data_IF_748597443617
#
_entry.id   IF_748597443617
#
_cell.length_a   1.000
_cell.length_b   1.000
_cell.length_c   1.000
_cell.angle_alpha   90.00
_cell.angle_beta   90.00
_cell.angle_gamma   90.00
#
_symmetry.space_group_name_H-M   'P 1'
#
loop_
_entity.id
_entity.type
_entity.pdbx_description
1 polymer ?
#
# COMPACT_ATOMS: atom_id res chain seq x y z
N UNK A 1 -31.45 -3.43 4.22
CA UNK A 1 -30.33 -2.89 4.16
C UNK A 1 -29.05 -4.16 4.59
N UNK A 2 -28.67 -4.23 3.77
CA UNK A 2 -27.23 -5.51 3.37
C UNK A 2 -26.46 -5.03 4.76
N UNK A 3 -26.22 -6.25 5.15
CA UNK A 3 -24.36 -6.25 5.88
C UNK A 3 -23.72 -5.15 5.46
N UNK A 4 -22.88 -5.35 4.69
CA UNK A 4 -22.49 -4.16 4.17
C UNK A 4 -22.46 -2.96 4.51
N UNK A 5 -23.93 -1.72 4.14
CA UNK A 5 -24.27 -0.90 4.75
C UNK A 5 -24.31 -0.46 6.10
N UNK A 6 -25.08 -1.57 6.80
CA UNK A 6 -24.79 -1.23 8.15
C UNK A 6 -23.45 -0.85 8.81
N UNK A 7 -22.56 -1.62 7.90
CA UNK A 7 -21.05 -2.16 8.49
C UNK A 7 -20.20 0.03 8.18
N UNK A 8 -20.32 0.45 6.86
CA UNK A 8 -19.81 1.84 6.61
C UNK A 8 -20.44 2.75 7.85
N UNK A 9 -21.70 2.46 8.16
CA UNK A 9 -21.77 3.87 9.38
C UNK A 9 -21.43 4.02 10.12
N UNK A 10 -20.57 2.83 11.13
CA UNK A 10 -20.04 2.98 12.47
C UNK A 10 -18.38 3.17 12.18
N UNK A 11 -17.57 3.45 11.12
CA UNK A 11 -16.29 4.02 10.62
C UNK A 11 -16.68 5.11 10.06
N UNK A 12 -17.96 5.86 9.25
CA UNK A 12 -17.69 6.99 9.04
C UNK A 12 -17.12 8.11 10.07
N UNK A 13 -17.93 7.89 11.30
CA UNK A 13 -17.41 8.99 12.07
C UNK A 13 -16.49 9.60 12.31
N UNK A 14 -15.26 8.68 12.55
CA UNK A 14 -13.97 8.29 12.76
C UNK A 14 -13.01 9.10 11.16
N UNK A 15 -13.48 8.43 10.57
CA UNK A 15 -13.06 9.11 9.39
C UNK A 15 -12.99 10.49 8.84
N UNK A 16 -14.35 10.98 9.60
CA UNK A 16 -14.33 12.47 8.99
C UNK A 16 -13.98 12.85 10.00
N UNK A 17 -13.70 12.77 11.32
CA UNK A 17 -12.93 13.07 12.52
C UNK A 17 -11.33 13.40 11.82
N UNK A 18 -10.76 12.15 11.37
CA UNK A 18 -9.58 12.50 11.10
C UNK A 18 -9.27 13.15 10.00
N UNK A 19 -10.13 13.75 8.99
CA UNK A 19 -10.54 14.37 7.95
C UNK A 19 -10.20 15.94 8.61
N UNK A 20 -10.80 16.47 9.31
CA UNK A 20 -11.08 17.91 10.10
C UNK A 20 -9.96 18.04 10.98
N UNK A 21 -9.39 17.07 11.38
CA UNK A 21 -8.57 17.62 12.69
C UNK A 21 -6.71 17.10 12.51
N UNK A 22 -6.42 15.86 11.43
CA UNK A 22 -5.55 15.57 10.77
C UNK A 22 -5.04 15.78 9.82
N UNK A 23 -3.36 16.21 9.84
CA UNK A 23 -2.75 16.30 8.69
C UNK A 23 -2.53 14.57 8.05
N UNK A 24 -2.41 14.58 6.59
CA UNK A 24 -1.43 13.42 6.06
C UNK A 24 -1.01 12.64 6.30
N UNK A 25 0.37 13.50 6.74
CA UNK A 25 1.89 13.46 6.94
C UNK A 25 2.30 13.67 8.13
N UNK A 26 2.72 13.09 9.14
CA UNK A 26 3.77 13.78 10.29
C UNK A 26 5.27 13.56 10.77
N UNK A 27 5.69 13.97 11.93
CA UNK A 27 7.02 14.34 11.49
C UNK A 27 7.83 14.52 10.31
N UNK A 28 8.96 13.74 10.10
CA UNK A 28 9.82 13.67 8.59
C UNK A 28 8.94 13.05 7.56
N UNK A 29 8.08 13.61 7.05
CA UNK A 29 6.88 12.68 6.08
C UNK A 29 7.10 11.45 6.10
N UNK A 30 6.34 10.99 7.43
CA UNK A 30 5.60 9.88 7.74
C UNK A 30 4.31 10.12 7.95
N UNK A 31 3.51 9.03 6.64
CA UNK A 31 2.40 9.09 6.60
C UNK A 31 1.69 8.84 7.46
N UNK A 32 0.29 9.53 7.38
CA UNK A 32 -1.08 9.22 8.61
C UNK A 32 -1.18 7.93 8.01
N UNK A 33 -1.39 7.00 8.92
CA UNK A 33 -1.91 5.44 9.36
C UNK A 33 -2.82 5.86 9.84
N UNK A 34 -3.78 6.31 10.44
CA UNK A 34 -4.88 6.29 11.14
C UNK A 34 -6.30 6.06 10.75
N UNK A 35 -6.18 6.69 9.18
CA UNK A 35 -7.77 5.74 8.70
C UNK A 35 -7.37 4.65 8.01
N UNK A 36 -6.04 4.37 7.42
CA UNK A 36 -6.06 2.76 7.58
C UNK A 36 -6.17 1.43 8.36
N UNK A 37 -5.82 2.08 9.67
CA UNK A 37 -5.78 1.55 10.82
C UNK A 37 -7.26 1.28 11.41
N UNK A 38 -8.10 2.55 11.55
CA UNK A 38 -9.41 2.52 11.91
C UNK A 38 -9.96 1.31 10.58
N UNK A 39 -10.19 1.49 9.46
CA UNK A 39 -10.96 0.84 8.68
C UNK A 39 -9.87 -0.52 9.41
N UNK A 40 -8.98 -1.34 9.00
CA UNK A 40 -8.30 -2.30 9.43
C UNK A 40 -8.87 -2.94 10.57
N UNK A 41 -9.38 -1.71 11.84
CA UNK A 41 -9.76 -2.38 13.02
C UNK A 41 -11.14 -2.65 12.95
N UNK A 42 -11.94 -2.22 12.42
CA UNK A 42 -13.50 -2.13 11.77
C UNK A 42 -13.60 -3.30 11.33
N UNK A 43 -12.79 -3.41 10.29
CA UNK A 43 -13.11 -5.01 9.33
C UNK A 43 -12.49 -6.04 10.53
N UNK A 44 -11.57 -5.66 11.18
CA UNK A 44 -11.15 -6.89 12.26
C UNK A 44 -11.89 -7.26 13.27
N UNK A 45 -13.55 -6.54 13.26
CA UNK A 45 -14.13 -6.45 14.72
C UNK A 45 -14.15 -5.72 15.76
N UNK A 46 -13.65 -4.43 15.31
CA UNK A 46 -13.01 -3.62 16.90
C UNK A 46 -14.47 -2.60 17.11
N UNK A 47 -14.76 -2.91 18.43
CA UNK A 47 -16.34 -1.90 18.71
C UNK A 47 -15.79 -0.17 18.96
N UNK A 48 -16.96 0.24 19.23
CA UNK A 48 -16.55 1.88 19.34
C UNK A 48 -15.39 2.09 20.22
N UNK A 49 -16.03 1.45 21.36
CA UNK A 49 -14.70 2.09 22.24
C UNK A 49 -13.34 1.82 22.13
N UNK A 50 -13.19 0.69 21.60
CA UNK A 50 -12.05 0.50 20.63
C UNK A 50 -11.32 0.59 19.55
N UNK A 51 -12.38 1.77 18.61
CA UNK A 51 -11.96 2.99 17.51
C UNK A 51 -11.38 3.93 18.17
N UNK A 52 -12.52 4.32 19.71
CA UNK A 52 -12.45 5.68 19.66
C UNK A 52 -10.81 5.65 20.56
N UNK A 53 -10.80 4.53 21.68
CA UNK A 53 -9.36 4.49 22.15
C UNK A 53 -8.23 4.82 21.28
N UNK A 54 -8.24 3.76 20.15
CA UNK A 54 -7.19 4.04 19.09
C UNK A 54 -6.93 5.03 18.13
N UNK A 55 -8.14 6.05 18.14
CA UNK A 55 -7.85 7.02 17.40
C UNK A 55 -7.32 8.14 18.64
N UNK A 56 -7.35 8.34 19.70
CA UNK A 56 -7.27 9.31 20.97
C UNK A 56 -5.36 8.94 20.72
N UNK A 57 -5.37 7.59 21.13
CA UNK A 57 -3.38 7.22 21.51
C UNK A 57 -3.36 7.41 20.18
N UNK A 58 -3.26 7.52 18.83
CA UNK A 58 -2.66 7.50 17.79
C UNK A 58 -2.97 9.10 17.54
N UNK A 59 -3.58 10.03 17.60
CA UNK A 59 -3.63 11.40 17.40
C UNK A 59 -2.96 12.04 17.83
N UNK A 60 -2.00 11.26 19.54
CA UNK A 60 -0.87 12.74 20.08
C UNK A 60 0.37 12.11 19.07
N UNK A 61 0.13 11.60 17.99
CA UNK A 61 1.37 11.43 17.09
C UNK A 61 1.72 12.94 15.92
N UNK A 62 0.12 13.29 15.97
CA UNK A 62 0.42 14.40 15.25
C UNK A 62 0.62 15.65 15.78
N UNK A 63 0.72 16.05 17.02
CA UNK A 63 1.29 16.88 17.98
C UNK A 63 1.25 18.34 17.64
N UNK A 64 -0.12 18.46 17.25
CA UNK A 64 -0.67 20.04 16.77
C UNK A 64 -0.71 20.46 15.64
N UNK A 65 0.08 19.65 14.51
CA UNK A 65 -0.38 19.96 13.37
C UNK A 65 -1.63 19.70 12.89
N UNK A 66 -2.24 20.71 12.11
CA UNK A 66 -3.58 20.74 11.73
C UNK A 66 -3.57 20.11 10.48
N UNK A 67 -4.90 19.94 10.21
CA UNK A 67 -5.53 19.39 8.76
C UNK A 67 -5.14 20.56 8.01
N UNK A 68 -4.89 20.46 6.51
CA UNK A 68 -4.57 20.99 5.43
C UNK A 68 -6.00 21.72 5.08
N UNK A 69 -5.33 23.31 4.88
CA UNK A 69 -6.73 23.94 4.92
C UNK A 69 -7.47 23.63 3.24
N UNK A 70 -8.85 24.46 3.07
CA UNK A 70 -9.32 24.07 1.86
C UNK A 70 -8.80 25.23 0.75
N UNK A 71 -8.01 24.66 -0.32
CA UNK A 71 -7.97 25.38 -1.23
C UNK A 71 -9.13 25.54 -2.87
N UNK A 72 -8.84 26.39 -3.54
CA UNK A 72 -9.85 26.15 -5.02
C UNK A 72 -9.16 24.88 -5.71
N UNK A 73 -9.81 24.15 -6.08
CA UNK A 73 -9.87 23.20 -7.39
C UNK A 73 -8.90 23.37 -8.19
N UNK A 74 -7.79 22.61 -8.45
CA UNK A 74 -6.76 22.41 -9.56
C UNK A 74 -7.67 22.54 -10.63
N UNK A 75 -7.50 23.35 -11.62
CA UNK A 75 -7.35 23.37 -13.09
C UNK A 75 -7.70 22.23 -13.73
N UNK A 76 -6.29 21.50 -13.45
CA UNK A 76 -5.88 20.08 -14.13
C UNK A 76 -4.53 19.23 -12.86
N UNK A 77 -5.71 17.82 -13.02
CA UNK A 77 -4.90 17.63 -11.69
C UNK A 77 -3.68 16.79 -12.20
N UNK A 78 -3.49 16.22 -13.69
CA UNK A 78 -2.36 15.97 -14.34
C UNK A 78 -1.50 17.06 -14.17
N UNK A 79 -1.40 18.07 -14.39
CA UNK A 79 -0.56 19.09 -14.31
C UNK A 79 0.24 19.51 -13.01
N UNK A 80 -0.19 18.76 -11.54
CA UNK A 80 0.10 19.21 -10.63
C UNK A 80 0.38 18.18 -9.97
N UNK A 81 0.29 16.96 -10.58
CA UNK A 81 0.49 15.55 -10.49
C UNK A 81 2.29 15.84 -9.63
N UNK A 82 2.30 15.25 -8.34
CA UNK A 82 3.81 14.82 -7.98
C UNK A 82 3.94 16.27 -7.13
N UNK A 83 3.08 17.54 -7.23
CA UNK A 83 3.56 18.50 -6.12
C UNK A 83 2.61 18.67 -5.15
N UNK A 84 3.51 18.37 -3.63
CA UNK A 84 3.13 18.02 -2.27
C UNK A 84 2.06 19.33 -1.92
N UNK A 85 2.72 20.60 -2.54
CA UNK A 85 1.99 22.08 -2.00
C UNK A 85 0.50 22.19 -3.09
N UNK A 86 0.10 21.35 -3.61
CA UNK A 86 -0.75 20.94 -4.49
C UNK A 86 -2.27 20.07 -3.96
N UNK A 87 -1.81 19.58 -2.85
CA UNK A 87 -2.61 18.62 -1.99
C UNK A 87 -4.22 18.69 -1.94
N UNK A 88 -4.28 20.48 -1.10
CA UNK A 88 -5.56 21.02 -1.39
C UNK A 88 -6.21 21.03 -2.34
N UNK A 89 -5.75 21.78 -3.42
CA UNK A 89 -6.32 21.96 -4.35
C UNK A 89 -6.92 20.72 -5.20
N UNK A 90 -6.12 19.31 -5.16
CA UNK A 90 -6.51 17.98 -5.81
C UNK A 90 -7.42 17.57 -4.89
N UNK A 91 -7.57 17.59 -3.81
CA UNK A 91 -8.90 17.57 -2.81
C UNK A 91 -9.75 18.10 -3.23
N UNK A 92 -9.85 19.31 -3.51
CA UNK A 92 -11.27 20.19 -4.20
C UNK A 92 -11.51 19.25 -5.46
N UNK A 93 -10.49 19.23 -6.27
CA UNK A 93 -10.45 18.93 -7.99
C UNK A 93 -11.23 17.64 -7.65
N UNK A 94 -11.03 16.70 -6.52
CA UNK A 94 -11.49 15.27 -7.03
C UNK A 94 -12.75 15.14 -6.21
N UNK A 95 -12.92 16.03 -4.93
CA UNK A 95 -14.23 16.13 -4.51
C UNK A 95 -15.42 16.40 -5.71
N UNK A 96 -15.20 17.70 -6.12
CA UNK A 96 -15.71 17.87 -7.41
C UNK A 96 -16.22 16.80 -8.72
N UNK A 97 -15.05 16.75 -8.66
CA UNK A 97 -15.08 15.15 -9.47
C UNK A 97 -15.93 14.08 -8.91
N UNK A 98 -15.81 13.27 -8.14
CA UNK A 98 -16.75 12.39 -7.52
C UNK A 98 -18.20 12.82 -7.60
N UNK A 99 -18.42 14.03 -7.07
CA UNK A 99 -19.59 14.22 -7.13
C UNK A 99 -20.57 14.25 -8.56
N UNK A 100 -19.37 14.78 -9.24
CA UNK A 100 -19.97 14.81 -11.09
C UNK A 100 -20.24 13.55 -11.62
N UNK A 101 -19.26 12.17 -11.43
CA UNK A 101 -18.78 11.74 -12.48
C UNK A 101 -19.23 10.01 -11.21
N UNK A 102 -19.31 10.24 -10.32
CA UNK A 102 -19.02 9.09 -9.54
C UNK A 102 -17.95 7.98 -8.99
N UNK A 103 -17.93 7.22 -8.08
CA UNK A 103 -16.84 6.53 -7.92
C UNK A 103 -15.83 5.91 -8.82
N UNK A 104 -16.64 4.87 -9.36
CA UNK A 104 -16.40 3.82 -9.83
C UNK A 104 -15.73 4.63 -11.59
N UNK A 105 -16.84 5.77 -12.29
CA UNK A 105 -16.08 5.76 -13.39
C UNK A 105 -15.10 7.01 -12.99
N UNK A 106 -14.68 7.96 -11.40
CA UNK A 106 -13.76 8.48 -11.46
C UNK A 106 -12.44 7.80 -10.96
N UNK A 107 -12.05 6.36 -10.92
CA UNK A 107 -11.29 5.05 -10.34
C UNK A 107 -10.92 4.73 -11.75
N UNK A 108 -11.82 4.81 -13.02
CA UNK A 108 -11.75 3.91 -13.41
C UNK A 108 -10.52 4.98 -14.90
N UNK A 109 -10.97 6.65 -14.70
CA UNK A 109 -10.41 7.66 -15.07
C UNK A 109 -8.79 7.55 -14.99
N UNK A 110 -8.57 7.94 -13.61
CA UNK A 110 -7.47 8.50 -12.76
C UNK A 110 -6.22 7.13 -12.42
N UNK A 111 -6.70 5.95 -11.84
CA UNK A 111 -6.26 5.05 -11.87
C UNK A 111 -4.70 4.67 -12.88
N UNK A 112 -5.03 4.47 -13.85
CA UNK A 112 -4.17 4.52 -14.93
C UNK A 112 -3.30 5.10 -14.81
N UNK A 113 -3.17 6.51 -14.68
CA UNK A 113 -2.48 7.41 -14.30
C UNK A 113 -1.80 7.56 -13.19
N UNK A 114 -2.06 7.03 -12.22
CA UNK A 114 -1.38 7.37 -10.72
C UNK A 114 -0.45 5.62 -10.82
N UNK A 115 -1.48 4.64 -11.09
CA UNK A 115 -0.35 3.48 -11.04
C UNK A 115 1.19 3.35 -11.27
N UNK A 116 1.50 4.30 -12.80
CA UNK A 116 3.24 4.44 -12.61
C UNK A 116 3.97 4.94 -11.50
N UNK A 117 3.37 5.74 -10.61
CA UNK A 117 3.81 5.65 -8.97
C UNK A 117 3.53 4.96 -8.08
N UNK A 118 3.52 3.73 -8.75
CA UNK A 118 2.97 3.06 -7.04
C UNK A 118 3.86 2.98 -6.06
N UNK A 119 5.21 3.20 -6.46
CA UNK A 119 5.83 3.39 -5.23
C UNK A 119 6.17 4.16 -4.07
N UNK A 120 5.44 5.35 -4.98
CA UNK A 120 5.73 6.67 -3.91
C UNK A 120 5.04 6.56 -2.64
N UNK A 121 6.04 7.17 -1.83
CA UNK A 121 5.65 7.14 -0.16
C UNK A 121 5.80 5.58 0.17
N UNK A 122 6.26 4.89 -0.38
CA UNK A 122 6.89 3.34 0.11
C UNK A 122 4.87 2.81 0.04
N UNK A 123 4.12 2.96 -1.25
CA UNK A 123 3.28 2.20 -1.48
C UNK A 123 2.34 2.97 -0.80
N UNK A 124 2.17 4.06 0.25
CA UNK A 124 0.95 4.27 1.06
C UNK A 124 0.11 5.31 -0.13
N UNK A 125 0.41 5.67 -0.77
CA UNK A 125 -0.49 6.32 -1.71
C UNK A 125 -2.19 5.17 -2.59
N UNK A 126 -1.41 4.15 -3.19
CA UNK A 126 -1.90 2.90 -3.26
C UNK A 126 -2.91 2.27 -1.90
N UNK A 127 -1.95 1.98 -1.13
CA UNK A 127 -2.18 1.48 0.53
C UNK A 127 -3.93 2.49 0.83
N UNK A 128 -3.63 3.81 1.19
CA UNK A 128 -4.84 4.32 1.56
C UNK A 128 -6.08 4.33 0.62
N UNK A 129 -5.44 4.45 -0.61
CA UNK A 129 -6.91 4.27 -1.79
C UNK A 129 -7.35 3.35 -1.48
N UNK A 130 -6.54 1.82 -1.79
CA UNK A 130 -7.54 0.71 -0.95
C UNK A 130 -8.21 0.66 -0.02
N UNK A 131 -8.09 0.95 1.21
CA UNK A 131 -8.30 1.10 2.02
C UNK A 131 -9.87 2.34 2.00
N UNK A 132 -9.74 2.85 1.13
CA UNK A 132 -10.89 3.89 1.12
C UNK A 132 -11.37 3.55 0.35
N UNK A 133 -11.43 3.29 -0.70
CA UNK A 133 -12.74 2.06 -1.45
C UNK A 133 -13.36 1.09 -0.55
N UNK A 134 -12.93 0.28 0.31
CA UNK A 134 -13.43 -0.49 1.17
C UNK A 134 -14.05 -0.19 2.06
N UNK A 135 -13.20 0.67 2.62
CA UNK A 135 -14.23 1.10 3.54
C UNK A 135 -15.28 2.72 3.42
N UNK A 136 -15.61 2.60 2.22
CA UNK A 136 -16.95 3.31 1.59
C UNK A 136 -16.90 4.89 1.72
N UNK A 137 -16.14 5.37 2.32
CA UNK A 137 -16.02 6.99 2.65
C UNK A 137 -15.79 7.87 1.73
N UNK A 138 -16.59 8.95 1.34
CA UNK A 138 -16.56 9.03 0.05
C UNK A 138 -15.01 10.55 0.04
N UNK A 139 -15.26 11.23 1.41
CA UNK A 139 -14.28 12.26 1.85
C UNK A 139 -12.97 11.26 1.98
N UNK A 140 -12.71 10.43 2.57
CA UNK A 140 -11.41 9.49 2.60
C UNK A 140 -10.58 9.14 1.48
N UNK A 141 -12.13 8.19 0.46
CA UNK A 141 -12.00 8.36 -1.15
C UNK A 141 -11.38 9.63 -1.97
N UNK A 142 -11.87 11.05 -1.61
CA UNK A 142 -10.94 12.37 -1.98
C UNK A 142 -9.71 11.99 -1.68
N UNK A 143 -9.69 12.55 -0.20
CA UNK A 143 -8.29 12.25 0.28
C UNK A 143 -7.12 11.57 -0.39
N UNK A 144 -7.54 10.20 -0.47
CA UNK A 144 -7.03 9.43 -0.66
C UNK A 144 -6.09 9.52 -2.05
N UNK A 145 -7.20 10.15 -3.20
CA UNK A 145 -7.03 9.87 -4.18
C UNK A 145 -5.87 11.45 -5.12
N UNK A 146 -6.11 12.32 -3.68
CA UNK A 146 -5.26 13.46 -3.75
C UNK A 146 -3.89 13.52 -3.84
N UNK A 147 -4.01 12.59 -2.04
CA UNK A 147 -2.08 12.07 -1.74
C UNK A 147 -1.98 11.53 -2.74
N UNK A 148 -2.33 10.42 -3.21
CA UNK A 148 -1.63 9.93 -4.04
C UNK A 148 -1.40 10.60 -5.34
N UNK A 149 -2.03 11.44 -5.85
CA UNK A 149 -1.73 12.73 -6.85
C UNK A 149 -0.38 13.46 -6.21
N UNK A 150 -0.41 13.94 -5.30
CA UNK A 150 0.29 14.88 -4.60
C UNK A 150 1.62 14.49 -4.69
N UNK A 151 1.90 12.97 -4.18
CA UNK A 151 3.25 12.47 -3.45
C UNK A 151 3.36 11.69 -4.91
N UNK A 152 2.86 11.70 -5.93
CA UNK A 152 3.21 10.67 -7.15
C UNK A 152 4.74 10.90 -7.76
N UNK A 153 5.54 9.87 -7.98
CA UNK A 153 6.69 9.83 -8.33
C UNK A 153 6.78 8.43 -8.57
N UNK A 154 7.35 8.30 -10.10
CA UNK A 154 7.73 7.13 -10.65
C UNK A 154 9.10 7.23 -10.69
N UNK A 155 9.38 5.96 -10.64
CA UNK A 155 11.10 5.47 -10.47
C UNK A 155 11.63 5.31 -11.53
N UNK A 156 12.49 5.58 -12.14
CA UNK A 156 13.17 5.51 -13.43
C UNK A 156 13.51 4.10 -14.01
N UNK A 157 12.74 4.35 -15.42
CA UNK A 157 12.63 3.32 -16.51
C UNK A 157 13.98 2.77 -16.37
N UNK A 158 14.24 1.00 -16.20
CA UNK A 158 15.47 1.11 -16.70
C UNK A 158 16.00 0.81 -17.91
N UNK A 159 17.12 1.14 -18.43
CA UNK A 159 17.46 0.84 -19.72
C UNK A 159 16.95 -0.26 -20.55
N UNK A 160 16.38 -0.10 -21.61
CA UNK A 160 16.12 -1.76 -22.72
C UNK A 160 16.83 -2.03 -23.27
N UNK A 161 17.58 -2.74 -22.65
CA UNK A 161 19.11 -4.19 -23.13
C UNK A 161 18.46 -5.27 -23.57
N UNK A 162 17.32 -5.43 -23.89
CA UNK A 162 17.02 -7.05 -24.75
C UNK A 162 17.68 -7.75 -24.03
N UNK A 163 17.87 -8.01 -22.47
CA UNK A 163 18.13 -9.26 -21.52
C UNK A 163 16.83 -10.46 -21.75
N UNK A 164 17.34 -11.45 -21.58
CA UNK A 164 16.51 -12.68 -21.41
C UNK A 164 15.63 -12.75 -20.06
N UNK A 165 14.07 -12.99 -20.54
CA UNK A 165 13.83 -13.57 -19.18
C UNK A 165 14.10 -14.45 -18.71
N UNK A 166 13.98 -13.92 -17.12
CA UNK A 166 14.39 -15.53 -16.05
C UNK A 166 12.81 -16.01 -15.64
N UNK A 167 13.01 -17.12 -15.19
CA UNK A 167 12.18 -17.93 -14.27
C UNK A 167 12.21 -16.91 -13.22
N UNK A 168 10.47 -16.84 -12.99
CA UNK A 168 10.23 -16.37 -11.50
C UNK A 168 11.38 -16.41 -9.91
N UNK A 169 11.32 -18.00 -9.84
CA UNK A 169 12.28 -18.69 -8.92
C UNK A 169 13.98 -17.77 -9.31
N UNK A 170 14.52 -17.90 -10.56
CA UNK A 170 15.97 -17.35 -10.58
C UNK A 170 16.19 -15.91 -10.81
N UNK A 171 15.12 -15.40 -10.84
CA UNK A 171 15.07 -13.95 -10.53
C UNK A 171 14.57 -13.62 -9.00
N UNK A 172 13.93 -14.26 -8.24
CA UNK A 172 13.99 -13.62 -6.93
C UNK A 172 15.35 -13.78 -6.31
N UNK A 173 15.83 -15.43 -6.89
CA UNK A 173 17.36 -15.76 -6.17
C UNK A 173 18.20 -14.53 -6.46
N UNK A 174 18.26 -13.92 -7.64
CA UNK A 174 19.28 -13.04 -7.88
C UNK A 174 19.08 -11.49 -7.34
N UNK A 175 17.82 -11.59 -7.13
CA UNK A 175 17.60 -10.46 -6.29
C UNK A 175 18.13 -10.65 -4.63
N UNK A 176 17.76 -11.51 -4.28
CA UNK A 176 18.09 -11.65 -2.71
C UNK A 176 19.40 -11.63 -2.67
N UNK A 177 20.39 -12.23 -3.51
CA UNK A 177 21.25 -12.32 -3.41
C UNK A 177 22.26 -10.91 -3.54
N UNK A 178 21.92 -10.39 -4.85
CA UNK A 178 22.62 -8.79 -5.33
C UNK A 178 22.10 -8.21 -3.84
N UNK A 179 20.60 -8.26 -3.51
CA UNK A 179 19.98 -6.74 -2.49
C UNK A 179 20.96 -6.74 -1.63
N UNK A 180 21.66 -8.18 -0.77
CA UNK A 180 22.06 -8.27 0.35
C UNK A 180 24.05 -7.29 0.33
N UNK A 181 24.21 -6.62 -0.85
CA UNK A 181 25.36 -6.57 -0.69
C UNK A 181 25.33 -4.78 -0.95
N UNK A 182 24.18 -4.05 -1.04
CA UNK A 182 24.10 -3.00 -1.09
C UNK A 182 22.82 -2.38 0.61
N UNK A 183 23.35 -1.33 0.74
CA UNK A 183 22.44 -0.64 1.44
C UNK A 183 22.40 1.00 1.62
N UNK A 184 21.22 1.76 1.93
CA UNK A 184 20.83 2.82 2.06
C UNK A 184 21.02 3.52 3.28
N UNK A 185 21.55 4.53 3.89
CA UNK A 185 21.27 5.72 5.23
C UNK A 185 20.36 6.38 5.20
N UNK A 186 19.72 6.47 3.98
CA UNK A 186 18.37 7.15 3.81
C UNK A 186 17.09 6.98 5.02
N UNK A 187 16.72 8.28 5.36
CA UNK A 187 16.25 7.91 7.05
C UNK A 187 14.82 6.70 6.87
N UNK A 188 14.19 7.35 5.63
CA UNK A 188 12.84 6.42 5.46
C UNK A 188 12.33 5.38 3.99
N UNK A 189 11.85 4.77 3.66
CA UNK A 189 11.49 3.40 2.92
C UNK A 189 11.50 4.11 1.44
N UNK A 190 10.79 5.10 1.65
CA UNK A 190 10.54 5.65 -0.03
C UNK A 190 12.33 6.57 -0.23
N UNK A 191 12.74 7.18 0.47
CA UNK A 191 14.02 7.56 0.00
C UNK A 191 15.05 6.53 -0.18
N UNK A 192 14.91 5.60 0.67
CA UNK A 192 15.77 4.78 0.28
C UNK A 192 15.60 4.02 -0.98
N UNK A 193 14.21 3.67 -1.33
CA UNK A 193 13.87 3.09 -2.59
C UNK A 193 14.18 3.67 -3.78
N UNK A 194 14.05 5.39 -3.77
CA UNK A 194 14.50 5.86 -4.66
C UNK A 194 16.15 5.88 -4.87
N UNK A 195 16.95 5.83 -4.25
CA UNK A 195 18.02 5.68 -3.66
C UNK A 195 18.58 3.98 -4.54
N UNK A 196 17.93 2.94 -4.31
CA UNK A 196 18.15 1.91 -4.86
C UNK A 196 17.38 1.76 -6.49
N UNK A 197 17.00 2.88 -7.13
CA UNK A 197 16.47 3.04 -8.27
C UNK A 197 18.09 3.61 -9.11
N UNK A 198 18.29 4.21 -8.69
CA UNK A 198 19.41 4.49 -9.33
C UNK A 198 20.67 3.43 -9.44
N UNK A 199 21.05 2.52 -8.55
CA UNK A 199 22.13 1.63 -8.80
C UNK A 199 21.63 0.54 -10.03
N UNK A 200 22.80 -0.01 -10.38
CA UNK A 200 23.24 -1.29 -11.60
C UNK A 200 21.99 -2.21 -11.27
N UNK A 201 22.29 -3.25 -9.83
CA UNK A 201 20.91 -4.53 -9.33
C UNK A 201 20.15 -4.10 -9.83
N UNK A 202 19.37 -2.63 -9.83
CA UNK A 202 17.57 -2.17 -9.96
C UNK A 202 17.75 -2.14 -11.45
N UNK A 203 18.63 -1.62 -12.11
CA UNK A 203 18.81 -1.52 -13.70
C UNK A 203 18.29 -2.78 -14.51
N UNK A 204 19.34 -3.35 -14.13
CA UNK A 204 19.15 -5.28 -14.17
C UNK A 204 18.14 -5.94 -14.09
N UNK A 205 17.83 -5.96 -12.79
CA UNK A 205 16.64 -6.69 -12.14
C UNK A 205 15.10 -6.09 -12.38
N UNK A 206 15.19 -5.30 -12.81
CA UNK A 206 13.82 -4.03 -13.03
C UNK A 206 13.68 -4.59 -14.90
N UNK A 207 14.66 -4.80 -15.32
CA UNK A 207 14.55 -5.07 -16.80
C UNK A 207 14.73 -6.23 -17.08
N UNK A 208 15.40 -7.24 -16.15
CA UNK A 208 15.48 -8.83 -16.58
C UNK A 208 14.51 -9.04 -15.63
N UNK A 209 12.88 -8.55 -16.38
CA UNK A 209 11.95 -8.93 -15.38
C UNK A 209 11.20 -10.66 -15.75
N UNK A 210 10.83 -11.19 -14.49
CA UNK A 210 10.04 -12.43 -15.11
C UNK A 210 9.69 -12.59 -16.46
N UNK A 211 9.34 -13.11 -16.86
CA UNK A 211 8.50 -13.54 -18.25
C UNK A 211 7.59 -12.95 -17.86
N UNK A 212 6.63 -12.02 -18.61
CA UNK A 212 5.47 -11.41 -18.34
C UNK A 212 4.41 -12.66 -18.45
N UNK A 213 3.19 -12.46 -16.94
CA UNK A 213 2.26 -13.22 -16.47
C UNK A 213 1.18 -12.87 -17.64
N UNK A 214 -0.20 -13.77 -17.81
CA UNK A 214 -1.00 -13.34 -18.04
C UNK A 214 -2.24 -12.46 -17.97
N UNK A 215 -1.46 -11.80 -16.82
CA UNK A 215 -2.57 -10.67 -16.47
C UNK A 215 -1.63 -10.05 -15.17
N UNK A 216 -2.06 -9.06 -15.20
CA UNK A 216 -1.55 -8.32 -13.99
C UNK A 216 -1.77 -8.55 -12.55
N UNK A 217 -3.19 -9.03 -12.01
CA UNK A 217 -3.80 -9.99 -10.90
C UNK A 217 -2.70 -11.16 -11.34
N UNK A 218 -2.25 -12.18 -12.02
CA UNK A 218 -1.34 -13.15 -11.83
C UNK A 218 -0.05 -12.33 -11.63
N UNK A 219 0.69 -11.86 -12.13
CA UNK A 219 2.08 -11.32 -11.71
C UNK A 219 1.68 -10.76 -10.27
N UNK A 220 0.51 -10.01 -9.43
CA UNK A 220 0.37 -9.61 -8.39
C UNK A 220 0.35 -10.72 -7.64
N UNK A 221 0.24 -12.11 -7.98
CA UNK A 221 -0.33 -12.96 -6.96
C UNK A 221 1.02 -13.64 -6.52
N UNK A 222 2.13 -13.61 -8.59
CA UNK A 222 3.30 -14.13 -7.92
C UNK A 222 4.36 -13.38 -7.11
N UNK A 223 4.07 -12.25 -7.43
CA UNK A 223 4.70 -11.61 -6.06
C UNK A 223 4.79 -11.23 -4.84
N UNK A 224 3.24 -11.42 -4.63
CA UNK A 224 2.36 -11.21 -3.48
C UNK A 224 3.32 -12.97 -2.80
N UNK A 225 3.20 -13.82 -3.38
CA UNK A 225 3.65 -15.12 -2.41
C UNK A 225 4.76 -15.10 -2.49
N UNK A 226 6.08 -14.05 -2.67
CA UNK A 226 7.44 -14.17 -3.02
C UNK A 226 7.56 -13.15 -1.62
N UNK A 227 6.77 -12.33 -1.81
CA UNK A 227 7.15 -11.06 -0.48
C UNK A 227 6.18 -11.57 1.12
N UNK A 228 5.66 -12.49 0.64
CA UNK A 228 4.86 -13.52 1.38
C UNK A 228 6.38 -14.50 2.24
N UNK A 229 6.96 -15.25 1.58
CA UNK A 229 8.08 -16.04 1.68
C UNK A 229 9.19 -15.28 2.05
N UNK A 230 9.43 -13.97 1.22
CA UNK A 230 11.09 -13.04 2.09
C UNK A 230 9.76 -12.44 3.64
N UNK A 231 9.08 -12.48 3.79
CA UNK A 231 8.27 -11.38 5.40
C UNK A 231 8.32 -13.06 6.59
N UNK A 232 7.84 -14.11 5.87
CA UNK A 232 8.51 -15.14 7.34
C UNK A 232 9.37 -15.53 7.80
N UNK A 233 10.52 -15.16 6.72
CA UNK A 233 11.88 -15.29 6.61
C UNK A 233 12.76 -14.60 7.29
N UNK A 234 12.05 -13.13 7.39
CA UNK A 234 12.54 -11.99 7.78
C UNK A 234 12.08 -11.11 8.86
N UNK A 235 10.86 -10.93 9.12
CA UNK A 235 9.81 -10.03 9.50
C UNK A 235 10.30 -8.46 9.12
N UNK A 236 10.26 -8.39 8.18
CA UNK A 236 11.26 -7.28 8.35
C UNK A 236 10.16 -5.88 7.57
N UNK A 237 10.07 -4.85 7.90
CA UNK A 237 9.27 -3.89 7.83
C UNK A 237 9.29 -3.05 6.75
N UNK A 238 9.69 -3.18 5.56
CA UNK A 238 9.52 -2.82 4.26
C UNK A 238 8.84 -4.22 3.51
N UNK A 239 9.32 -5.02 4.06
CA UNK A 239 8.75 -6.33 3.46
C UNK A 239 6.95 -6.46 3.68
N UNK A 240 6.76 -5.66 4.99
CA UNK A 240 5.33 -5.57 5.50
C UNK A 240 4.51 -4.46 4.91
N UNK A 241 5.39 -3.99 3.82
CA UNK A 241 4.78 -2.60 3.05
C UNK A 241 4.47 -3.04 1.64
N UNK A 242 5.29 -4.50 0.93
CA UNK A 242 5.24 -5.21 0.01
C UNK A 242 3.72 -5.94 0.16
N UNK A 243 3.75 -6.51 0.75
CA UNK A 243 2.51 -7.40 1.13
C UNK A 243 1.51 -6.06 1.30
N UNK A 244 1.59 -5.37 1.85
CA UNK A 244 0.26 -4.35 1.64
C UNK A 244 0.09 -3.27 0.51
N UNK A 245 1.06 -3.32 0.01
CA UNK A 245 0.86 -2.44 -1.21
C UNK A 245 0.13 -3.35 -2.50
N UNK A 246 0.80 -4.61 -2.66
CA UNK A 246 0.21 -5.71 -3.28
C UNK A 246 -1.13 -6.21 -3.26
N UNK A 247 -1.51 -5.94 -1.95
CA UNK A 247 -2.61 -6.15 -1.80
C UNK A 247 -3.77 -4.66 -2.14
N UNK A 248 -2.97 -4.01 -2.29
CA UNK A 248 -3.86 -2.43 -2.42
C UNK A 248 -3.60 -2.62 -4.04
N UNK A 249 -3.09 -3.14 -4.65
CA UNK A 249 -2.92 -3.09 -6.59
C UNK A 249 -4.20 -4.44 -6.44
N UNK A 250 -4.29 -5.47 -6.07
CA UNK A 250 -5.73 -6.64 -6.34
C UNK A 250 -6.96 -5.83 -5.94
N UNK A 251 -6.82 -5.15 -4.80
CA UNK A 251 -7.99 -4.42 -4.32
C UNK A 251 -8.70 -3.36 -5.64
N UNK A 252 -7.91 -2.66 -6.11
CA UNK A 252 -7.93 -1.81 -7.06
C UNK A 252 -7.88 -2.12 -8.17
N UNK A 253 -7.26 -3.07 -8.75
CA UNK A 253 -7.43 -3.99 -10.26
C UNK A 253 -9.05 -3.69 -10.83
N UNK A 254 -9.96 -4.12 -10.28
CA UNK A 254 -11.19 -3.78 -11.21
C UNK A 254 -11.57 -2.36 -11.71
N UNK A 255 -10.80 -1.56 -11.12
CA UNK A 255 -11.03 -0.36 -12.25
C UNK A 255 -9.95 -0.17 -12.64
N UNK A 256 -8.93 -0.99 -13.61
CA UNK A 256 -7.80 -1.02 -13.87
C UNK A 256 -7.90 -1.48 -15.29
N UNK A 257 -7.46 -0.67 -16.64
CA UNK A 257 -7.36 -1.09 -18.15
C UNK A 257 -7.43 -2.84 -18.53
N UNK A 258 -7.99 -3.82 -18.82
CA UNK A 258 -7.81 -4.77 -19.38
C UNK A 258 -6.84 -5.18 -20.84
N UNK A 259 -6.59 -4.14 -21.75
CA UNK A 259 -6.12 -3.95 -23.01
C UNK A 259 -4.87 -4.81 -22.58
N UNK A 260 -3.82 -5.27 -23.51
CA UNK A 260 -2.83 -6.29 -23.31
C UNK A 260 -1.68 -4.77 -23.15
N UNK A 261 -1.69 -3.61 -23.62
CA UNK A 261 -0.50 -3.11 -23.60
C UNK A 261 -0.57 -2.22 -22.18
N UNK A 262 -1.68 -1.65 -21.51
CA UNK A 262 -1.63 -1.75 -20.19
C UNK A 262 -1.21 -2.62 -19.21
N UNK A 263 -1.81 -3.54 -19.49
CA UNK A 263 -1.54 -5.01 -18.69
C UNK A 263 -0.35 -5.23 -18.63
N UNK A 264 0.89 -5.32 -19.64
CA UNK A 264 2.06 -5.51 -19.72
C UNK A 264 3.16 -3.88 -18.87
N UNK A 265 2.47 -2.81 -19.26
CA UNK A 265 3.19 -1.55 -18.90
C UNK A 265 2.98 -1.57 -16.67
N UNK A 266 1.48 -2.03 -16.39
CA UNK A 266 1.15 -2.33 -15.18
C UNK A 266 2.50 -3.21 -14.91
N UNK A 267 2.25 -4.61 -15.32
CA UNK A 267 3.32 -4.98 -14.82
C UNK A 267 4.80 -4.69 -14.57
N UNK A 268 5.17 -4.32 -15.28
CA UNK A 268 6.81 -3.86 -15.35
C UNK A 268 7.10 -2.75 -14.27
N UNK A 269 6.18 -1.44 -14.01
CA UNK A 269 6.04 -0.97 -13.05
C UNK A 269 5.75 -1.58 -12.05
N UNK A 270 5.18 -2.28 -11.68
CA UNK A 270 4.78 -3.05 -10.17
C UNK A 270 6.12 -3.95 -9.77
N UNK A 271 6.74 -4.97 -10.74
CA UNK A 271 8.19 -5.35 -10.75
C UNK A 271 9.43 -4.36 -10.73
N UNK A 272 9.80 -3.00 -11.18
CA UNK A 272 10.21 -1.70 -10.55
C UNK A 272 10.06 -1.35 -9.32
N UNK A 273 8.66 -1.22 -8.97
CA UNK A 273 8.71 -1.03 -7.20
C UNK A 273 8.91 -2.22 -6.42
N UNK A 274 8.60 -3.45 -6.80
CA UNK A 274 9.20 -4.57 -5.79
C UNK A 274 10.76 -4.36 -5.75
N UNK A 275 11.16 -4.52 -6.76
CA UNK A 275 12.92 -4.40 -6.86
C UNK A 275 13.02 -3.39 -6.17
N UNK A 276 12.81 -2.38 -6.03
CA UNK A 276 13.43 -0.98 -5.58
C UNK A 276 12.66 -1.17 -3.72
N UNK A 277 11.55 -2.24 -3.26
CA UNK A 277 11.35 -2.03 -2.24
C UNK A 277 12.07 -3.06 -1.29
N UNK A 278 12.20 -4.03 -2.29
CA UNK A 278 12.87 -5.37 -1.85
C UNK A 278 14.53 -4.77 -0.90
N UNK A 279 15.42 -4.08 -2.41
CA UNK A 279 16.62 -3.52 -2.35
C UNK A 279 16.75 -2.42 -0.66
N UNK A 280 15.21 -1.80 -0.47
CA UNK A 280 15.34 -0.69 0.52
C UNK A 280 14.80 -1.24 1.56
N UNK A 281 14.71 -2.66 1.08
CA UNK A 281 14.38 -3.27 3.04
C UNK A 281 15.41 -3.46 3.69
N UNK A 282 16.49 -3.73 3.19
CA UNK A 282 17.71 -3.81 3.80
C UNK A 282 17.41 -5.59 4.78
N UNK A 283 16.98 -6.53 3.65
CA UNK A 283 16.27 -7.44 4.75
C UNK A 283 17.34 -8.66 4.76
N UNK A 284 17.16 -8.86 6.17
CA UNK A 284 17.86 -10.29 6.97
C UNK A 284 17.12 -11.51 7.20
N UNK A 285 17.48 -12.29 6.54
CA UNK A 285 17.09 -14.03 6.41
C UNK A 285 17.18 -14.56 7.90
N UNK A 286 16.39 -15.16 8.04
CA UNK A 286 16.75 -15.97 9.81
C UNK A 286 15.56 -17.27 9.77
N UNK A 287 16.28 -18.02 10.51
CA UNK A 287 15.05 -18.97 10.60
C UNK A 287 14.20 -18.38 12.23
N UNK A 288 12.93 -18.17 11.65
CA UNK A 288 12.19 -17.83 12.74
C UNK A 288 10.84 -18.74 12.65
N UNK A 289 11.26 -19.22 14.19
CA UNK A 289 10.47 -20.63 14.49
C UNK A 289 8.95 -20.37 14.41
N UNK A 290 8.36 -21.35 13.41
CA UNK A 290 6.88 -21.01 13.52
C UNK A 290 6.27 -21.70 14.85
N UNK A 291 5.38 -21.53 15.27
CA UNK A 291 4.73 -21.43 16.68
C UNK A 291 4.05 -22.67 16.40
N UNK A 292 3.90 -23.84 16.54
CA UNK A 292 3.45 -25.16 16.46
C UNK A 292 1.59 -25.15 16.57
N UNK A 293 1.64 -23.87 17.49
CA UNK A 293 0.32 -23.12 18.38
C UNK A 293 -0.66 -22.74 16.55
N UNK A 294 -1.42 -23.38 15.77
CA UNK A 294 -2.56 -22.90 15.02
C UNK A 294 -3.78 -22.06 15.71
N UNK A 295 -2.90 -20.53 15.83
CA UNK A 295 -4.07 -19.61 15.64
C UNK A 295 -4.53 -19.78 14.73
N UNK A 296 -6.08 -19.05 14.45
CA UNK A 296 -7.68 -19.18 14.01
C UNK A 296 -7.33 -17.75 13.67
N UNK A 297 -8.05 -17.69 12.42
CA UNK A 297 -8.24 -16.19 12.16
C UNK A 297 -8.79 -15.31 13.10
N UNK A 298 -10.07 -15.75 14.10
CA UNK A 298 -10.80 -15.04 15.07
C UNK A 298 -9.73 -14.82 16.04
N UNK A 299 -8.70 -15.72 16.52
CA UNK A 299 -7.77 -15.10 17.70
C UNK A 299 -6.99 -14.15 17.12
N UNK A 300 -6.43 -14.37 15.94
CA UNK A 300 -5.32 -13.32 15.46
C UNK A 300 -6.76 -12.25 15.40
N UNK A 301 -7.67 -11.78 15.04
CA UNK A 301 -8.40 -10.45 14.68
C UNK A 301 -8.68 -9.88 16.22
N UNK A 302 -8.74 -10.83 16.76
CA UNK A 302 -9.17 -10.20 18.24
C UNK A 302 -7.83 -9.79 18.71
N UNK A 303 -6.71 -10.53 19.01
CA UNK A 303 -5.33 -9.77 19.25
C UNK A 303 -4.86 -8.86 18.46
N UNK A 304 -5.47 -8.05 17.01
CA UNK A 304 -5.26 -7.25 16.31
C UNK A 304 -5.84 -5.84 16.77
N UNK A 305 -7.28 -6.55 17.30
CA UNK A 305 -8.37 -5.56 17.99
C UNK A 305 -7.25 -4.06 19.03
N UNK A 306 -6.68 -5.12 19.79
CA UNK A 306 -6.40 -5.12 21.13
C UNK A 306 -4.81 -4.67 20.77
N UNK A 307 -4.17 -4.23 19.52
CA UNK A 307 -2.40 -4.07 19.53
C UNK A 307 -2.86 -2.10 19.11
N UNK A 308 -1.43 -1.90 19.84
CA UNK A 308 -1.38 -0.18 19.49
C UNK A 308 -0.32 0.50 18.52
N UNK A 309 0.24 -0.84 17.77
CA UNK A 309 0.78 -1.36 16.59
C UNK A 309 -0.17 -0.95 15.38
N UNK A 310 -0.25 -0.10 14.74
CA UNK A 310 -0.61 0.13 13.72
C UNK A 310 -0.50 -0.53 12.14
N UNK A 311 0.32 -1.11 11.93
CA UNK A 311 1.42 -2.15 11.07
C UNK A 311 1.14 -3.11 11.71
N UNK A 312 0.63 -3.99 12.80
CA UNK A 312 0.45 -5.03 12.90
C UNK A 312 -1.21 -5.29 12.57
N UNK A 313 -1.67 -4.17 13.03
CA UNK A 313 -3.28 -4.02 12.90
C UNK A 313 -3.44 -4.21 11.09
N UNK A 314 -2.86 -3.51 10.41
CA UNK A 314 -2.86 -3.52 8.92
C UNK A 314 -2.63 -4.95 8.28
N UNK A 315 -1.65 -4.91 8.73
CA UNK A 315 -1.18 -6.49 8.34
C UNK A 315 -1.85 -7.45 8.65
N UNK A 316 -2.64 -8.06 9.61
CA UNK A 316 -3.39 -8.90 10.15
C UNK A 316 -4.33 -9.08 9.09
N UNK A 317 -5.09 -7.73 8.87
CA UNK A 317 -5.91 -7.39 7.93
C UNK A 317 -5.88 -7.79 6.67
N UNK A 318 -4.60 -7.26 6.19
CA UNK A 318 -3.87 -7.93 5.10
C UNK A 318 -3.84 -9.03 4.66
N UNK A 319 -3.26 -9.40 5.40
CA UNK A 319 -3.21 -11.34 5.50
C UNK A 319 -4.55 -11.95 5.84
N UNK A 320 -5.63 -11.34 6.25
CA UNK A 320 -6.82 -12.10 5.98
C UNK A 320 -7.25 -12.29 4.55
N UNK A 321 -7.28 -10.74 4.54
CA UNK A 321 -7.93 -10.48 2.84
C UNK A 321 -7.16 -11.37 1.97
N UNK A 322 -5.78 -11.36 1.73
CA UNK A 322 -4.78 -12.08 0.96
C UNK A 322 -5.22 -14.04 1.40
N UNK A 323 -4.93 -14.05 2.24
CA UNK A 323 -5.53 -15.56 2.59
C UNK A 323 -6.93 -16.02 2.00
N UNK A 324 -7.53 -15.16 2.09
CA UNK A 324 -9.29 -15.42 1.34
C UNK A 324 -9.36 -15.53 0.05
N UNK A 325 -8.21 -14.68 -0.63
CA UNK A 325 -7.50 -14.25 -1.93
C UNK A 325 -7.00 -15.73 -2.87
N UNK A 326 -5.97 -16.19 -2.46
CA UNK A 326 -5.50 -17.59 -2.84
C UNK A 326 -5.34 -18.19 -1.78
N UNK A 327 -5.90 -18.53 -1.06
CA UNK A 327 -6.19 -19.80 -0.05
C UNK A 327 -4.64 -20.25 0.57
N UNK A 328 -3.78 -19.66 0.83
CA UNK A 328 -2.61 -19.65 0.99
C UNK A 328 -2.15 -19.38 2.16
N UNK A 329 -1.98 -20.76 3.31
CA UNK A 329 -2.15 -20.73 4.81
C UNK A 329 -0.91 -19.82 5.32
N UNK A 330 -0.25 -19.94 4.76
CA UNK A 330 1.10 -18.72 5.47
C UNK A 330 0.81 -17.54 5.49
N UNK A 331 -0.17 -17.17 4.77
CA UNK A 331 -0.85 -15.43 5.45
C UNK A 331 -0.93 -16.06 6.89
N UNK A 332 -2.01 -16.19 7.48
CA UNK A 332 -1.60 -17.39 8.65
C UNK A 332 -0.17 -16.87 9.86
N UNK A 333 0.12 -17.51 9.79
CA UNK A 333 1.46 -17.25 9.47
C UNK A 333 2.09 -15.88 9.88
N UNK A 334 1.70 -15.52 9.23
CA UNK A 334 2.50 -13.96 8.68
C UNK A 334 1.82 -13.20 9.90
N UNK A 335 0.00 -13.50 9.82
CA UNK A 335 -0.36 -12.30 10.41
C UNK A 335 0.02 -12.66 12.15
N UNK A 336 0.45 -13.83 12.71
CA UNK A 336 0.60 -14.21 13.81
C UNK A 336 2.03 -13.74 14.04
N UNK A 337 3.23 -13.70 13.16
CA UNK A 337 4.34 -12.76 13.50
C UNK A 337 4.21 -11.20 13.56
N UNK A 338 3.50 -10.77 13.33
CA UNK A 338 2.89 -9.28 13.36
C UNK A 338 2.92 -8.95 14.69
N UNK A 339 2.13 -9.77 15.57
CA UNK A 339 1.05 -9.59 16.74
C UNK A 339 2.54 -9.96 17.74
N UNK A 340 3.70 -10.43 17.64
CA UNK A 340 4.90 -10.85 18.54
C UNK A 340 5.80 -9.48 18.57
#
# INVERSE_FOLDING_TARGET
MTHAQANTTALAPWLELNLQQFPLEYADQLSSHLPMALHALHSLGADEARMAAFFKSYSRRFDGVPAPAAEPAARDWLGVRGDWSAYSALRSYFELALAAEGRDARLRRVLPDLLPGISAVAFHGAIRLAHAVQGGHAGELVAALAYWASRWQRLPAPPQNGAACLSLTAWSERLVAGAATWRSEAPNIFLRMLEASGRPLYAELAWVAPAPAPTLLARVAELASLALGYYLHSANFTVLHMITGLRAVRVLAPWLPQDKTFQIQAQEVLTQAFVAAYMAGRVQWREIPLTAAVATWAVLADAATLSEDDHAIKLVHACRDESAAYGDPRYLQAAAMALR
#
